data_IF_570830302712
#
_entry.id   IF_570830302712
#
_cell.length_a   1.000
_cell.length_b   1.000
_cell.length_c   1.000
_cell.angle_alpha   90.00
_cell.angle_beta   90.00
_cell.angle_gamma   90.00
#
_symmetry.space_group_name_H-M   'P 1'
#
loop_
_entity.id
_entity.type
_entity.pdbx_description
1 polymer ?
#
# COMPACT_ATOMS: atom_id res chain seq x y z
N UNK A 1 -7.93 -2.10 -28.32
CA UNK A 1 -6.66 -1.98 -28.05
C UNK A 1 -6.78 -1.63 -26.78
N UNK A 2 -7.17 -2.21 -25.37
CA UNK A 2 -7.14 -1.07 -24.23
C UNK A 2 -5.08 -0.59 -24.04
N UNK A 3 -5.73 0.52 -24.28
CA UNK A 3 -4.24 1.83 -23.75
C UNK A 3 -4.16 1.90 -22.68
N UNK A 4 -5.21 1.22 -21.55
CA UNK A 4 -4.81 1.80 -19.96
C UNK A 4 -3.84 0.25 -19.63
N UNK A 5 -2.92 0.93 -19.09
CA UNK A 5 -1.99 0.15 -18.01
C UNK A 5 -2.96 -0.62 -16.85
N UNK A 6 -2.72 -1.49 -16.87
CA UNK A 6 -3.24 -2.54 -15.76
C UNK A 6 -2.52 -2.14 -14.41
N UNK A 7 -1.12 -2.02 -14.65
CA UNK A 7 -0.05 -1.03 -13.26
C UNK A 7 -1.16 -0.06 -12.44
N UNK A 8 -1.76 0.69 -12.93
CA UNK A 8 -2.24 1.93 -11.91
C UNK A 8 -1.52 2.68 -12.15
N UNK A 9 -1.55 4.16 -12.01
CA UNK A 9 -0.94 5.63 -11.85
C UNK A 9 0.21 5.04 -10.43
N UNK A 10 1.36 5.42 -11.12
CA UNK A 10 2.85 5.57 -10.40
C UNK A 10 2.39 6.25 -8.70
N UNK A 11 1.39 7.33 -8.76
CA UNK A 11 1.71 7.66 -7.37
C UNK A 11 1.26 6.61 -6.04
N UNK A 12 0.45 5.99 -6.85
CA UNK A 12 -0.61 4.52 -6.26
C UNK A 12 0.31 4.05 -5.79
N UNK A 13 1.41 3.17 -6.49
CA UNK A 13 2.66 2.53 -5.96
C UNK A 13 3.27 3.08 -5.03
N UNK A 14 3.79 3.91 -4.92
CA UNK A 14 4.30 5.22 -3.67
C UNK A 14 3.75 4.78 -2.61
N UNK A 15 2.26 4.94 -2.18
CA UNK A 15 1.60 4.28 -1.18
C UNK A 15 1.78 3.17 -1.28
N UNK A 16 1.69 2.06 -2.14
CA UNK A 16 1.85 0.56 -1.92
C UNK A 16 3.12 0.53 -1.30
N UNK A 17 4.16 1.01 -1.89
CA UNK A 17 5.69 0.08 -1.33
C UNK A 17 5.85 0.97 0.08
N UNK A 18 5.29 2.19 0.61
CA UNK A 18 5.48 2.46 2.03
C UNK A 18 4.97 1.39 2.99
N UNK A 19 3.43 1.12 2.62
CA UNK A 19 2.68 -0.03 3.27
C UNK A 19 3.52 -1.37 3.05
N UNK A 20 3.97 -1.84 2.20
CA UNK A 20 4.52 -2.95 1.93
C UNK A 20 5.84 -3.12 3.14
N UNK A 21 6.94 -1.86 2.68
CA UNK A 21 7.78 -1.79 3.54
C UNK A 21 7.62 -1.96 5.24
N UNK A 22 6.68 -0.93 5.40
CA UNK A 22 5.90 -0.91 7.11
C UNK A 22 5.69 -2.63 7.48
N UNK A 23 4.81 -3.06 7.10
CA UNK A 23 4.68 -4.82 6.62
C UNK A 23 5.57 -5.71 6.73
N UNK A 24 6.72 -5.78 6.04
CA UNK A 24 7.86 -6.77 6.00
C UNK A 24 8.87 -5.99 7.07
N UNK A 25 8.91 -5.14 7.65
CA UNK A 25 9.36 -4.78 9.35
C UNK A 25 8.67 -5.17 10.06
N UNK A 26 7.44 -5.25 10.52
CA UNK A 26 6.41 -5.30 11.15
C UNK A 26 6.24 -6.97 11.74
N UNK A 27 5.98 -7.92 10.41
CA UNK A 27 5.92 -9.10 10.53
C UNK A 27 7.57 -9.94 10.72
N UNK A 28 8.41 -9.31 10.33
CA UNK A 28 10.12 -9.47 10.25
C UNK A 28 10.01 -9.33 12.30
N UNK A 29 9.74 -8.14 12.67
CA UNK A 29 9.52 -8.27 13.91
C UNK A 29 9.07 -8.98 14.99
N UNK A 30 7.94 -9.36 14.54
CA UNK A 30 7.17 -10.51 15.15
C UNK A 30 7.88 -11.94 15.04
N UNK A 31 8.24 -12.28 13.62
CA UNK A 31 8.40 -13.94 13.32
C UNK A 31 10.15 -13.90 13.83
N UNK A 32 10.89 -13.18 13.74
CA UNK A 32 12.38 -13.42 14.07
C UNK A 32 12.90 -13.06 15.75
N UNK A 33 11.53 -12.94 16.90
CA UNK A 33 11.60 -13.07 18.08
C UNK A 33 10.43 -11.73 18.22
N UNK A 34 9.78 -12.04 18.93
CA UNK A 34 8.80 -10.91 19.06
C UNK A 34 9.39 -9.28 20.10
N UNK A 35 9.74 -8.81 18.63
CA UNK A 35 10.32 -7.55 19.27
C UNK A 35 9.12 -6.65 18.68
N UNK A 36 8.21 -5.91 20.19
CA UNK A 36 7.22 -5.09 20.09
C UNK A 36 7.71 -4.08 19.05
N UNK A 37 8.58 -3.43 19.68
CA UNK A 37 9.47 -1.93 18.89
C UNK A 37 9.25 -2.02 17.25
N UNK A 38 10.07 -2.90 16.92
CA UNK A 38 9.83 -3.44 16.06
C UNK A 38 8.52 -3.40 14.91
N UNK A 39 8.09 -4.39 15.80
CA UNK A 39 6.60 -4.35 15.28
C UNK A 39 5.77 -3.11 14.89
N UNK A 40 5.91 -2.15 16.67
CA UNK A 40 4.96 -0.92 16.33
C UNK A 40 5.56 0.44 15.36
N UNK A 41 7.04 0.01 14.99
CA UNK A 41 7.61 1.27 14.20
C UNK A 41 7.00 0.49 12.42
N UNK A 42 7.30 -0.77 12.20
CA UNK A 42 6.28 -1.04 11.26
C UNK A 42 5.10 -0.87 10.80
N UNK A 43 4.33 -0.99 12.26
CA UNK A 43 2.42 -0.57 12.23
C UNK A 43 2.28 1.15 12.03
N UNK A 44 3.55 1.95 12.54
CA UNK A 44 3.44 3.30 12.19
C UNK A 44 4.07 3.53 10.75
N UNK A 45 4.67 2.67 9.71
CA UNK A 45 5.10 3.14 8.54
C UNK A 45 4.09 2.67 7.76
N UNK A 46 3.21 1.73 8.16
CA UNK A 46 2.09 1.53 7.33
C UNK A 46 0.89 2.31 7.39
N UNK A 47 1.01 3.12 8.66
CA UNK A 47 -0.31 4.28 8.89
C UNK A 47 0.22 5.82 8.36
N UNK A 48 1.43 5.48 8.21
CA UNK A 48 1.81 6.71 7.36
C UNK A 48 1.72 6.58 5.67
N UNK A 49 1.90 5.31 5.36
CA UNK A 49 1.63 5.00 4.05
C UNK A 49 -0.29 4.49 3.40
N UNK A 50 -1.07 4.63 4.50
CA UNK A 50 -2.65 4.79 4.61
C UNK A 50 -2.61 6.46 4.38
N UNK A 51 -2.17 7.19 4.92
CA UNK A 51 -2.09 8.61 4.97
C UNK A 51 -1.84 8.94 3.51
N UNK A 52 -0.80 8.59 2.93
CA UNK A 52 -0.44 8.77 1.65
C UNK A 52 -0.99 8.18 0.69
N UNK A 53 -1.89 6.68 1.10
CA UNK A 53 -2.98 6.15 0.39
C UNK A 53 -4.11 6.90 0.02
N UNK A 54 -4.75 7.50 1.44
CA UNK A 54 -5.75 8.67 1.08
C UNK A 54 -5.79 9.92 0.52
N UNK A 55 -4.48 10.38 0.76
CA UNK A 55 -4.36 11.55 0.20
C UNK A 55 -3.87 11.67 -1.22
N UNK A 56 -3.55 10.31 -1.56
CA UNK A 56 -3.52 10.12 -3.96
C UNK A 56 -4.63 9.57 -4.11
N UNK A 57 -6.26 9.75 -3.27
CA UNK A 57 -7.20 8.89 -3.94
C UNK A 57 -6.72 7.49 -4.27
N UNK A 58 -6.12 7.04 -3.80
CA UNK A 58 -5.89 5.26 -4.66
C UNK A 58 -7.02 4.47 -4.98
N UNK A 59 -8.27 4.95 -4.58
CA UNK A 59 -9.28 4.07 -4.75
C UNK A 59 -9.62 4.87 -6.33
N UNK A 60 -9.43 5.71 -6.26
CA UNK A 60 -9.91 6.73 -8.09
C UNK A 60 -9.08 5.53 -9.16
N UNK A 61 -7.83 4.79 -8.41
CA UNK A 61 -7.00 4.18 -9.32
C UNK A 61 -6.98 2.55 -9.38
N UNK A 62 -8.61 2.21 -9.65
CA UNK A 62 -8.63 1.10 -9.94
C UNK A 62 -9.45 1.28 -11.09
N UNK A 63 -9.34 -0.27 -12.03
CA UNK A 63 -9.97 -0.20 -13.53
C UNK A 63 -11.66 -0.55 -13.12
N UNK A 64 -12.34 0.30 -13.64
CA UNK A 64 -13.67 0.27 -13.47
C UNK A 64 -14.43 -0.78 -14.72
N UNK A 65 -14.81 -1.32 -14.59
CA UNK A 65 -15.65 -2.16 -15.77
C UNK A 65 -16.54 -0.89 -16.17
N UNK A 66 -17.03 -0.72 -17.03
CA UNK A 66 -17.95 -0.10 -18.23
C UNK A 66 -19.74 -0.90 -18.09
N UNK A 67 -20.84 -0.28 -17.68
CA UNK A 67 -21.65 -0.80 -17.48
C UNK A 67 -22.35 -2.05 -18.93
N UNK A 68 -22.29 -3.29 -18.82
CA UNK A 68 -22.36 -3.80 -19.90
C UNK A 68 -23.98 -3.79 -20.46
N UNK A 69 -24.10 -3.32 -21.51
CA UNK A 69 -25.38 -3.05 -22.17
C UNK A 69 -26.33 -4.22 -22.13
#
# INVERSE_FOLDING_TARGET
MSSGSHAGRPKSWVAVTIIFIGFAIGGAGLVMGPSWVVFGAGAAVIALGGAVALAVDIMSDVVVDEPRA
#
